data_IF_891884264706
#
_entry.id   IF_891884264706
#
_cell.length_a   1.000
_cell.length_b   1.000
_cell.length_c   1.000
_cell.angle_alpha   90.00
_cell.angle_beta   90.00
_cell.angle_gamma   90.00
#
_symmetry.space_group_name_H-M   'P 1'
#
loop_
_entity.id
_entity.type
_entity.pdbx_description
1 polymer ?
#
# COMPACT_ATOMS: atom_id res chain seq x y z
N UNK A 1 -38.77 65.56 14.52
CA UNK A 1 -39.18 64.65 14.95
C UNK A 1 -38.72 63.96 16.31
N UNK A 2 -39.64 63.21 16.95
CA UNK A 2 -39.07 62.78 18.31
C UNK A 2 -38.69 60.81 17.59
N UNK A 3 -37.41 60.26 17.39
CA UNK A 3 -37.43 59.29 16.91
C UNK A 3 -36.24 58.61 17.61
N UNK A 4 -36.67 57.56 17.88
CA UNK A 4 -35.16 56.34 18.44
C UNK A 4 -35.09 56.05 17.23
N UNK A 5 -33.11 55.54 16.88
CA UNK A 5 -32.58 55.13 15.75
C UNK A 5 -31.27 54.99 16.38
N UNK A 6 -31.04 53.83 15.80
CA UNK A 6 -29.29 53.03 16.37
C UNK A 6 -29.12 52.02 16.14
N UNK A 7 -27.99 51.15 16.38
CA UNK A 7 -27.63 49.79 15.85
C UNK A 7 -27.13 49.28 17.37
N UNK A 8 -27.61 48.42 18.02
CA UNK A 8 -27.62 48.23 19.45
C UNK A 8 -26.57 47.20 19.04
N UNK A 9 -25.47 47.35 20.12
CA UNK A 9 -24.29 46.67 20.40
C UNK A 9 -24.32 46.12 22.03
N UNK A 10 -24.32 44.97 22.18
CA UNK A 10 -24.23 44.30 23.05
C UNK A 10 -22.39 43.60 23.47
N UNK A 11 -21.83 43.36 24.20
CA UNK A 11 -20.21 43.41 24.43
C UNK A 11 -20.25 42.05 25.96
N UNK A 12 -21.04 42.28 26.40
CA UNK A 12 -21.04 41.60 27.66
C UNK A 12 -22.29 39.93 27.67
N UNK A 13 -22.36 39.66 26.51
CA UNK A 13 -22.82 38.50 26.15
C UNK A 13 -22.41 37.03 27.34
N UNK A 14 -22.95 36.08 28.08
CA UNK A 14 -23.23 35.17 28.56
C UNK A 14 -22.32 33.89 27.35
N UNK A 15 -21.99 32.65 28.06
CA UNK A 15 -21.81 32.04 26.77
C UNK A 15 -22.80 31.58 26.38
N UNK A 16 -23.86 31.35 27.15
CA UNK A 16 -25.17 30.65 26.91
C UNK A 16 -26.31 31.38 26.44
N UNK A 17 -26.58 32.84 25.97
CA UNK A 17 -27.13 33.55 25.67
C UNK A 17 -26.94 34.33 24.55
N UNK A 18 -28.18 33.75 24.01
CA UNK A 18 -28.77 34.22 22.25
C UNK A 18 -29.47 35.66 21.98
N UNK A 19 -30.18 36.29 23.23
CA UNK A 19 -30.80 36.58 23.19
C UNK A 19 -31.06 37.97 24.77
N UNK A 20 -31.15 39.08 24.11
CA UNK A 20 -31.15 40.14 25.74
C UNK A 20 -32.48 40.97 25.61
N UNK A 21 -33.50 40.48 26.38
CA UNK A 21 -34.32 42.05 26.12
C UNK A 21 -34.09 43.29 27.49
N UNK A 22 -34.27 44.46 26.85
CA UNK A 22 -33.77 45.24 27.27
C UNK A 22 -35.33 46.56 27.39
N UNK A 23 -35.50 46.87 28.67
CA UNK A 23 -36.57 47.33 28.48
C UNK A 23 -36.12 49.23 28.76
N UNK A 24 -36.50 49.97 27.69
CA UNK A 24 -36.44 51.30 27.21
C UNK A 24 -37.53 52.19 27.98
N UNK A 25 -37.50 53.18 28.95
CA UNK A 25 -38.39 54.05 29.13
C UNK A 25 -38.20 55.19 28.73
N UNK A 26 -39.01 55.91 28.27
CA UNK A 26 -39.60 56.82 27.72
C UNK A 26 -40.37 57.64 28.90
N UNK A 27 -39.86 58.99 29.33
CA UNK A 27 -40.64 59.88 30.18
C UNK A 27 -40.55 61.26 29.43
N UNK A 28 -42.04 61.46 29.74
CA UNK A 28 -42.48 63.13 29.30
C UNK A 28 -42.98 64.20 30.41
N UNK A 29 -41.98 65.09 30.59
CA UNK A 29 -42.30 65.90 31.49
C UNK A 29 -42.89 67.03 30.92
N UNK A 30 -43.99 67.75 32.01
CA UNK A 30 -44.93 68.65 31.64
C UNK A 30 -44.18 70.14 31.71
N UNK A 31 -44.86 71.19 31.48
CA UNK A 31 -44.46 72.41 31.85
C UNK A 31 -43.97 72.78 33.41
N UNK A 32 -45.19 72.38 34.24
CA UNK A 32 -45.26 72.23 35.61
C UNK A 32 -43.96 71.41 35.97
N UNK A 33 -43.76 70.18 35.84
CA UNK A 33 -42.34 69.28 36.29
C UNK A 33 -43.14 68.34 36.06
N UNK A 34 -44.43 67.89 36.16
CA UNK A 34 -44.84 66.67 36.33
C UNK A 34 -44.25 65.18 35.20
N UNK A 35 -43.62 64.26 35.65
CA UNK A 35 -43.48 63.60 34.80
C UNK A 35 -44.59 62.00 34.61
N UNK A 36 -44.87 61.55 33.15
CA UNK A 36 -45.14 60.86 32.41
C UNK A 36 -44.16 59.95 31.99
N UNK A 37 -44.38 58.45 32.31
CA UNK A 37 -43.73 57.42 31.73
C UNK A 37 -44.31 55.94 30.84
N UNK A 38 -43.43 55.82 30.17
CA UNK A 38 -44.12 54.60 28.96
C UNK A 38 -42.85 53.95 29.13
N UNK A 39 -42.86 52.35 29.13
CA UNK A 39 -41.78 51.83 28.51
C UNK A 39 -42.16 50.69 27.37
N UNK A 40 -41.07 50.23 26.86
CA UNK A 40 -41.45 49.26 25.59
C UNK A 40 -39.80 48.42 25.85
N UNK A 41 -40.07 47.18 25.51
CA UNK A 41 -38.87 46.19 25.17
C UNK A 41 -38.16 46.09 23.59
N UNK A 42 -36.74 46.23 23.60
CA UNK A 42 -36.03 46.35 22.68
C UNK A 42 -35.28 44.19 22.90
N UNK A 43 -35.94 43.80 21.87
CA UNK A 43 -35.11 41.88 21.95
C UNK A 43 -34.05 42.44 21.23
N UNK A 44 -32.32 42.33 21.48
CA UNK A 44 -31.44 42.09 20.87
C UNK A 44 -31.10 40.58 20.38
N UNK A 45 -30.68 40.03 19.37
CA UNK A 45 -30.65 38.79 19.05
C UNK A 45 -28.69 38.78 18.99
N UNK A 46 -28.01 37.65 19.51
CA UNK A 46 -26.51 37.60 19.45
C UNK A 46 -26.79 36.90 17.92
N UNK A 47 -25.63 37.59 17.20
CA UNK A 47 -25.11 37.10 15.83
C UNK A 47 -23.59 37.36 15.70
N UNK A 48 -23.23 36.36 16.27
CA UNK A 48 -21.57 36.09 16.80
C UNK A 48 -20.74 36.26 15.71
N UNK A 49 -20.79 35.44 14.28
CA UNK A 49 -20.01 35.88 13.20
C UNK A 49 -20.14 37.26 11.86
N UNK A 50 -21.48 37.74 12.67
CA UNK A 50 -22.02 38.86 12.14
C UNK A 50 -22.31 38.75 10.66
N UNK A 51 -22.75 37.48 10.28
CA UNK A 51 -22.85 37.30 8.75
C UNK A 51 -24.52 37.52 8.51
N UNK A 52 -25.37 37.99 9.47
CA UNK A 52 -26.84 38.77 9.63
C UNK A 52 -27.89 37.38 9.65
N UNK A 53 -27.55 36.16 10.38
CA UNK A 53 -28.00 35.25 10.92
C UNK A 53 -27.83 35.14 12.30
N UNK A 54 -28.93 35.54 13.13
CA UNK A 54 -28.77 35.26 14.57
C UNK A 54 -28.39 33.67 15.08
N UNK A 55 -27.61 34.02 16.22
CA UNK A 55 -26.82 32.39 16.43
C UNK A 55 -28.36 31.32 16.85
N UNK A 56 -29.32 32.11 17.24
CA UNK A 56 -30.70 31.07 17.72
C UNK A 56 -30.96 30.36 16.03
N UNK A 57 -30.80 30.87 15.14
CA UNK A 57 -31.32 30.25 13.62
C UNK A 57 -30.22 29.94 13.06
N UNK A 58 -28.88 30.27 13.27
CA UNK A 58 -27.85 30.00 12.59
C UNK A 58 -27.26 28.10 12.70
N UNK A 59 -26.52 27.59 12.31
CA UNK A 59 -26.39 26.25 12.07
C UNK A 59 -24.56 26.11 11.96
N UNK A 60 -24.16 27.88 12.20
CA UNK A 60 -22.18 27.94 12.18
C UNK A 60 -22.54 29.11 12.84
N UNK A 61 -22.37 29.33 14.19
CA UNK A 61 -22.65 30.41 14.91
C UNK A 61 -21.35 31.60 15.25
N UNK A 62 -20.20 31.06 14.49
CA UNK A 62 -18.76 31.46 14.52
C UNK A 62 -18.25 31.61 13.18
N UNK A 63 -19.20 31.05 12.19
CA UNK A 63 -18.54 31.00 10.83
C UNK A 63 -17.14 30.63 10.71
N UNK A 64 -16.79 28.74 11.39
CA UNK A 64 -15.51 28.59 11.32
C UNK A 64 -15.44 27.95 10.28
N UNK A 65 -16.93 26.84 9.77
CA UNK A 65 -17.04 25.94 8.85
C UNK A 65 -17.30 24.19 9.42
N UNK A 66 -17.60 24.63 10.65
CA UNK A 66 -17.99 23.71 11.89
C UNK A 66 -19.56 23.90 12.25
N UNK A 67 -20.51 22.95 11.51
CA UNK A 67 -21.87 23.24 12.33
C UNK A 67 -21.92 23.01 13.56
N UNK A 68 -22.64 24.01 15.09
CA UNK A 68 -22.57 23.52 15.68
C UNK A 68 -22.76 22.08 16.64
N UNK A 69 -23.56 21.93 16.37
CA UNK A 69 -24.09 20.49 16.48
C UNK A 69 -22.43 19.18 16.26
N UNK A 70 -21.64 19.38 15.43
CA UNK A 70 -20.61 18.71 15.29
C UNK A 70 -19.50 19.03 16.48
N UNK A 71 -19.56 20.70 16.75
CA UNK A 71 -18.96 21.01 17.47
C UNK A 71 -19.27 20.60 19.43
N UNK A 72 -19.98 20.35 19.49
CA UNK A 72 -20.72 20.63 20.74
C UNK A 72 -20.71 18.92 21.10
N UNK A 73 -21.16 18.27 20.15
CA UNK A 73 -20.16 16.50 20.22
C UNK A 73 -18.89 15.91 20.13
N UNK A 74 -18.23 17.12 19.86
CA UNK A 74 -17.06 16.55 19.79
C UNK A 74 -15.83 17.90 21.40
N UNK A 75 -16.78 18.40 21.82
CA UNK A 75 -16.50 19.19 23.17
C UNK A 75 -15.69 20.49 23.02
N UNK A 76 -15.83 21.06 21.67
CA UNK A 76 -15.64 22.25 20.86
C UNK A 76 -16.63 23.72 21.38
N UNK A 77 -16.17 24.41 21.25
CA UNK A 77 -16.99 26.29 21.44
C UNK A 77 -17.83 26.77 20.29
N UNK A 78 -19.21 26.25 19.94
CA UNK A 78 -19.33 27.19 18.48
C UNK A 78 -19.84 28.14 18.64
N UNK A 79 -19.05 28.67 19.11
CA UNK A 79 -18.94 30.66 19.38
C UNK A 79 -17.62 31.16 19.43
N UNK A 80 -16.52 30.21 19.44
CA UNK A 80 -15.52 30.87 19.05
C UNK A 80 -14.38 30.07 18.11
N UNK A 81 -14.37 30.74 17.14
CA UNK A 81 -13.49 30.11 15.92
C UNK A 81 -12.43 29.84 16.16
N UNK A 82 -11.47 29.81 16.81
CA UNK A 82 -10.29 29.28 17.38
C UNK A 82 -10.60 28.20 18.00
N UNK A 83 -11.86 27.63 18.38
CA UNK A 83 -12.29 26.45 18.84
C UNK A 83 -12.29 25.27 17.89
N UNK A 84 -11.46 24.39 17.36
CA UNK A 84 -12.30 23.64 15.79
C UNK A 84 -12.19 22.06 16.62
N UNK A 85 -13.34 21.78 15.87
CA UNK A 85 -12.48 20.23 16.23
C UNK A 85 -11.38 19.54 15.23
N UNK A 86 -10.94 18.62 15.97
CA UNK A 86 -9.50 18.14 15.51
C UNK A 86 -10.33 16.48 15.12
N UNK A 87 -9.34 16.18 13.74
CA UNK A 87 -9.81 15.12 13.11
C UNK A 87 -8.46 14.39 12.83
N UNK A 88 -8.52 13.40 13.49
CA UNK A 88 -7.27 11.83 13.69
C UNK A 88 -7.42 10.74 12.71
N UNK A 89 -6.89 9.98 12.43
CA UNK A 89 -6.36 8.91 11.69
C UNK A 89 -5.65 8.14 12.53
N UNK A 90 -6.68 6.89 12.95
CA UNK A 90 -5.52 5.52 13.41
C UNK A 90 -4.67 5.26 12.68
N UNK A 91 -3.32 5.12 13.39
CA UNK A 91 -2.12 4.77 12.41
C UNK A 91 -2.23 3.40 11.96
N UNK A 92 -2.25 3.05 10.95
CA UNK A 92 -2.11 1.78 10.14
C UNK A 92 -0.93 0.99 10.00
N UNK A 93 -0.46 0.09 10.54
CA UNK A 93 0.55 -0.93 10.26
C UNK A 93 1.24 -1.55 9.05
N UNK A 94 2.44 -1.21 8.49
CA UNK A 94 2.83 -1.37 7.39
C UNK A 94 2.05 -3.12 7.06
N UNK A 95 2.48 -3.48 5.87
CA UNK A 95 1.77 -4.68 5.34
C UNK A 95 2.55 -5.12 4.05
N UNK A 96 3.03 -6.63 4.69
CA UNK A 96 4.02 -7.44 3.49
C UNK A 96 3.24 -8.47 3.15
N UNK A 97 3.11 -8.69 1.59
CA UNK A 97 2.02 -9.87 0.89
C UNK A 97 3.02 -10.32 -0.43
N UNK A 98 2.80 -11.28 -1.00
CA UNK A 98 3.33 -12.39 -1.81
C UNK A 98 2.61 -11.53 -3.07
N UNK A 99 2.97 -11.29 -4.13
CA UNK A 99 1.89 -10.76 -5.62
C UNK A 99 0.83 -12.02 -5.65
N UNK A 100 -0.24 -11.99 -6.15
CA UNK A 100 -1.11 -12.56 -6.41
C UNK A 100 -2.11 -13.53 -5.48
N UNK A 101 -1.25 -13.06 -3.87
CA UNK A 101 -2.23 -13.39 -2.95
C UNK A 101 -2.79 -11.62 -2.67
N UNK A 102 -4.42 -12.79 -1.52
CA UNK A 102 -4.83 -11.01 -1.34
C UNK A 102 -4.38 -10.93 -0.13
N UNK A 103 -4.34 -9.70 -0.08
CA UNK A 103 -3.54 -8.52 1.78
C UNK A 103 -4.96 -9.01 3.00
N UNK A 104 -4.35 -9.20 3.96
CA UNK A 104 -5.08 -9.02 5.26
C UNK A 104 -5.94 -7.86 4.95
N UNK A 105 -7.59 -7.99 5.30
CA UNK A 105 -8.31 -6.88 5.28
C UNK A 105 -8.22 -5.76 6.44
N UNK A 106 -7.86 -4.31 5.70
CA UNK A 106 -7.14 -3.38 6.62
C UNK A 106 -8.35 -2.65 7.00
N UNK A 107 -8.48 -2.28 8.12
CA UNK A 107 -9.52 -1.36 8.39
C UNK A 107 -9.42 0.36 8.72
N UNK A 108 -9.60 1.18 7.75
CA UNK A 108 -9.63 2.65 8.23
C UNK A 108 -10.18 2.70 9.82
N UNK A 109 -9.75 3.59 10.30
CA UNK A 109 -10.55 3.90 11.66
C UNK A 109 -10.15 5.65 11.69
N UNK A 110 -11.11 6.42 11.66
CA UNK A 110 -10.97 7.77 11.99
C UNK A 110 -12.25 8.49 13.28
N UNK A 111 -11.53 9.05 13.79
CA UNK A 111 -12.22 9.58 15.16
C UNK A 111 -13.50 10.49 14.69
N UNK A 112 -13.35 11.09 13.91
CA UNK A 112 -14.59 12.16 13.06
C UNK A 112 -15.39 11.07 12.39
N UNK A 113 -17.09 10.98 13.17
CA UNK A 113 -17.47 9.82 12.32
C UNK A 113 -18.00 10.92 10.72
N UNK A 114 -18.21 12.59 10.70
CA UNK A 114 -18.57 12.91 9.38
C UNK A 114 -17.58 13.10 8.78
N UNK A 115 -16.15 12.91 8.74
CA UNK A 115 -15.09 12.73 8.34
C UNK A 115 -15.45 11.92 6.56
N UNK A 116 -14.97 12.59 5.62
CA UNK A 116 -15.21 11.79 4.23
C UNK A 116 -13.74 11.54 4.08
N UNK A 117 -13.64 9.63 3.78
CA UNK A 117 -12.51 9.04 4.24
C UNK A 117 -11.48 8.89 2.44
N UNK A 118 -10.66 9.06 1.88
CA UNK A 118 -10.25 8.86 0.93
C UNK A 118 -8.50 7.99 0.61
N UNK A 119 -8.76 7.25 -0.19
CA UNK A 119 -7.11 6.25 -0.48
C UNK A 119 -6.85 6.43 -1.23
N UNK A 120 -5.49 7.03 -1.83
CA UNK A 120 -4.62 6.80 -3.00
C UNK A 120 -3.26 6.09 -2.46
N UNK A 121 -2.60 5.81 -4.09
CA UNK A 121 -1.67 5.08 -4.14
C UNK A 121 -1.88 3.53 -3.87
N UNK A 122 -2.88 2.98 -4.34
CA UNK A 122 -2.87 1.32 -4.09
C UNK A 122 -2.59 0.90 -4.93
N UNK A 123 -1.63 -0.52 -4.39
CA UNK A 123 -0.90 -1.16 -5.69
C UNK A 123 -2.58 -1.39 -6.49
N UNK A 124 -2.05 -1.80 -8.12
CA UNK A 124 -3.31 -2.51 -8.92
C UNK A 124 -3.64 -3.78 -8.09
N UNK A 125 -4.84 -4.23 -8.71
CA UNK A 125 -5.69 -5.23 -7.47
C UNK A 125 -5.97 -4.90 -6.11
N UNK A 126 -5.65 -3.97 -5.60
CA UNK A 126 -6.34 -3.23 -4.33
C UNK A 126 -7.13 -2.25 -4.06
N UNK A 127 -7.80 -2.15 -3.16
CA UNK A 127 -9.15 -1.01 -3.91
C UNK A 127 -9.64 -1.06 -2.14
N UNK A 128 -9.97 0.25 -1.93
CA UNK A 128 -10.57 0.91 -0.82
C UNK A 128 -12.29 0.45 -1.12
N UNK A 129 -13.04 0.16 0.15
CA UNK A 129 -14.31 0.49 -0.04
C UNK A 129 -14.95 1.78 1.18
N UNK A 130 -15.34 2.77 0.53
CA UNK A 130 -15.86 4.12 1.74
C UNK A 130 -16.59 3.64 2.50
N UNK A 131 -18.05 2.23 2.32
CA UNK A 131 -19.40 2.25 2.88
C UNK A 131 -18.86 1.55 4.28
N UNK A 132 -18.05 0.38 4.35
CA UNK A 132 -17.07 -0.51 4.90
C UNK A 132 -15.63 -0.19 5.65
N UNK A 133 -14.90 0.86 5.23
CA UNK A 133 -14.19 1.88 5.46
C UNK A 133 -12.88 0.87 5.32
N UNK A 134 -12.72 -0.40 4.30
CA UNK A 134 -11.95 -1.47 4.15
C UNK A 134 -10.83 -1.19 3.28
N UNK A 135 -9.66 -1.72 3.24
CA UNK A 135 -8.90 -1.91 2.32
C UNK A 135 -8.80 -3.46 2.03
N UNK A 136 -9.20 -3.63 0.63
CA UNK A 136 -8.78 -5.22 0.12
C UNK A 136 -8.57 -5.27 -1.17
N UNK A 137 -8.08 -6.75 -1.52
CA UNK A 137 -7.70 -7.45 -2.64
C UNK A 137 -6.49 -8.05 -3.18
N UNK A 138 -5.88 -8.26 -3.96
CA UNK A 138 -4.86 -9.01 -4.62
C UNK A 138 -3.76 -8.04 -4.85
N UNK A 139 -2.69 -7.62 -4.76
CA UNK A 139 -1.84 -7.30 -5.51
C UNK A 139 -1.38 -7.61 -6.35
N UNK A 140 -0.85 -7.04 -8.22
CA UNK A 140 -0.48 -6.93 -8.83
C UNK A 140 0.96 -6.31 -9.31
N UNK A 141 2.01 -6.86 -9.71
CA UNK A 141 2.62 -5.65 -10.57
C UNK A 141 3.11 -6.19 -11.77
N UNK A 142 3.17 -5.18 -12.86
CA UNK A 142 3.23 -5.55 -14.41
C UNK A 142 4.24 -5.42 -14.77
N UNK A 143 5.24 -4.48 -14.03
CA UNK A 143 6.27 -3.96 -14.80
C UNK A 143 7.80 -3.68 -13.64
N UNK A 144 7.56 -5.05 -13.08
CA UNK A 144 8.92 -5.59 -11.79
C UNK A 144 10.32 -5.12 -13.03
N UNK A 145 10.93 -4.51 -12.00
CA UNK A 145 12.13 -4.53 -12.55
C UNK A 145 13.05 -6.12 -12.64
N UNK A 146 14.43 -6.16 -13.67
CA UNK A 146 14.93 -7.41 -13.51
C UNK A 146 15.41 -8.07 -12.92
N UNK A 147 15.86 -7.30 -11.72
CA UNK A 147 16.50 -7.23 -10.79
C UNK A 147 15.49 -7.09 -9.07
N UNK A 148 14.24 -6.58 -9.78
CA UNK A 148 13.38 -5.95 -8.44
C UNK A 148 12.57 -7.20 -8.16
N UNK A 149 12.86 -7.91 -6.30
CA UNK A 149 12.28 -8.89 -6.20
C UNK A 149 11.11 -8.66 -4.66
N UNK A 150 11.18 -7.13 -4.58
CA UNK A 150 9.78 -6.72 -3.39
C UNK A 150 9.66 -5.57 -4.46
N UNK A 151 8.69 -4.68 -3.97
CA UNK A 151 8.20 -3.25 -4.37
C UNK A 151 7.21 -2.76 -2.99
N UNK A 152 7.97 -1.26 -2.51
CA UNK A 152 7.17 -0.98 -1.62
C UNK A 152 6.16 0.60 -1.66
N UNK A 153 4.99 0.06 -1.64
CA UNK A 153 4.03 1.18 -2.00
C UNK A 153 3.61 1.89 -0.85
N UNK A 154 3.50 3.59 -0.96
CA UNK A 154 3.33 3.93 0.05
C UNK A 154 1.54 4.64 -0.16
N UNK A 155 0.95 4.15 0.79
CA UNK A 155 -0.47 4.41 0.47
C UNK A 155 -0.64 5.33 1.45
N UNK A 156 -1.41 6.53 1.08
CA UNK A 156 -1.78 7.89 2.07
C UNK A 156 -3.71 7.94 2.15
N UNK A 157 -3.38 7.80 3.21
CA UNK A 157 -5.40 8.16 3.76
C UNK A 157 -5.34 9.25 3.67
N UNK A 158 -6.59 9.74 3.49
CA UNK A 158 -7.23 11.38 3.59
C UNK A 158 -8.43 11.33 4.39
N UNK A 159 -8.57 11.81 5.42
CA UNK A 159 -9.94 12.12 6.47
C UNK A 159 -10.08 13.70 6.28
N UNK A 160 -10.87 14.08 5.54
CA UNK A 160 -11.64 15.60 5.13
C UNK A 160 -12.38 15.79 6.00
N UNK A 161 -12.63 17.02 6.98
CA UNK A 161 -13.55 17.24 7.87
C UNK A 161 -14.29 18.26 6.87
N UNK A 162 -15.74 18.70 8.22
CA UNK A 162 -17.14 18.82 7.50
C UNK A 162 -16.93 20.55 7.22
N UNK A 163 -15.34 20.86 7.67
CA UNK A 163 -15.07 22.30 6.82
C UNK A 163 -13.70 21.79 6.09
N UNK A 164 -14.13 21.21 5.96
CA UNK A 164 -12.72 20.85 3.98
C UNK A 164 -11.26 20.64 4.48
N UNK A 165 -11.10 20.35 5.90
CA UNK A 165 -9.59 19.96 6.15
C UNK A 165 -9.19 19.09 6.14
N UNK A 166 -8.17 18.53 5.29
CA UNK A 166 -7.76 17.22 4.76
C UNK A 166 -6.48 17.10 6.60
N UNK A 167 -6.85 15.67 6.92
CA UNK A 167 -5.44 15.34 7.88
C UNK A 167 -5.45 13.55 6.94
N UNK A 168 -4.08 13.48 7.12
CA UNK A 168 -3.10 12.70 6.00
C UNK A 168 -2.52 11.63 7.25
N UNK A 169 -2.61 10.19 6.81
CA UNK A 169 -1.72 9.20 7.29
C UNK A 169 -1.05 8.27 6.45
N UNK A 170 0.06 7.64 6.56
CA UNK A 170 0.51 6.69 5.45
C UNK A 170 0.96 5.70 6.18
N UNK A 171 0.98 4.53 5.13
CA UNK A 171 0.85 3.38 5.46
C UNK A 171 1.85 2.61 4.40
N UNK A 172 2.89 1.41 4.46
CA UNK A 172 3.49 0.79 3.65
C UNK A 172 2.68 -0.32 3.26
N UNK A 173 2.60 -0.87 1.67
CA UNK A 173 2.45 -2.39 1.22
C UNK A 173 3.60 -2.85 0.69
N UNK A 174 4.19 -3.87 1.33
CA UNK A 174 5.46 -4.58 0.39
C UNK A 174 4.90 -5.54 -0.36
N UNK A 175 4.80 -5.85 -1.97
CA UNK A 175 4.81 -6.85 -2.63
C UNK A 175 5.83 -7.35 -2.86
N UNK A 176 6.11 -8.59 -2.48
CA UNK A 176 7.03 -9.31 -3.09
C UNK A 176 6.80 -10.29 -4.00
N UNK A 177 7.76 -10.26 -5.20
CA UNK A 177 7.55 -10.78 -6.45
C UNK A 177 7.58 -12.62 -6.22
N UNK A 178 6.81 -13.06 -6.75
CA UNK A 178 6.65 -14.70 -7.19
C UNK A 178 6.60 -14.61 -8.78
N UNK A 179 7.62 -15.29 -9.36
CA UNK A 179 7.83 -15.11 -10.85
C UNK A 179 7.00 -16.18 -10.91
N UNK A 180 6.66 -17.45 -10.78
CA UNK A 180 6.29 -18.66 -11.64
C UNK A 180 4.46 -18.85 -10.40
N UNK A 181 4.50 -18.07 -9.75
CA UNK A 181 2.67 -18.02 -8.79
C UNK A 181 2.75 -19.74 -7.95
N UNK A 182 4.14 -19.81 -7.53
CA UNK A 182 3.69 -21.01 -6.55
C UNK A 182 3.51 -20.64 -5.18
N UNK A 183 3.83 -19.83 -4.81
CA UNK A 183 3.08 -19.15 -3.08
C UNK A 183 4.96 -19.10 -2.27
N UNK A 184 5.85 -19.34 -3.00
CA UNK A 184 6.77 -18.70 -2.29
C UNK A 184 7.91 -17.66 -3.12
N UNK A 185 8.21 -16.21 -2.16
CA UNK A 185 8.90 -15.35 -3.44
C UNK A 185 9.86 -15.38 -3.20
N UNK A 186 10.41 -15.06 -4.48
CA UNK A 186 11.41 -15.22 -5.25
C UNK A 186 12.78 -14.90 -4.19
N UNK A 187 12.71 -13.90 -2.91
CA UNK A 187 13.60 -13.82 -2.14
C UNK A 187 14.14 -14.89 -1.62
N UNK A 188 13.57 -16.37 -1.34
CA UNK A 188 13.37 -17.12 -0.98
C UNK A 188 12.99 -18.55 -1.46
N UNK A 189 12.69 -18.33 -2.32
CA UNK A 189 12.74 -19.42 -3.39
C UNK A 189 14.11 -19.88 -4.14
N UNK A 190 14.16 -21.35 -4.85
CA UNK A 190 15.65 -21.43 -4.99
C UNK A 190 15.38 -21.73 -6.79
N UNK A 191 14.12 -21.30 -6.92
CA UNK A 191 13.69 -21.81 -8.51
C UNK A 191 13.02 -21.26 -9.30
N UNK A 192 12.78 -19.64 -8.91
CA UNK A 192 12.55 -18.48 -9.56
C UNK A 192 10.98 -18.66 -10.04
N UNK A 193 11.58 -19.45 -11.66
CA UNK A 193 10.87 -19.43 -12.69
C UNK A 193 10.51 -20.81 -12.63
N UNK A 194 10.46 -21.67 -11.72
CA UNK A 194 10.08 -23.35 -11.59
C UNK A 194 10.13 -24.22 -13.25
N UNK A 195 11.09 -23.72 -13.58
CA UNK A 195 11.86 -24.58 -14.81
C UNK A 195 12.85 -25.61 -14.78
N UNK A 196 13.30 -25.83 -13.67
CA UNK A 196 14.09 -26.57 -12.87
C UNK A 196 15.13 -26.55 -12.94
N UNK A 197 15.91 -25.92 -13.31
CA UNK A 197 16.85 -24.79 -13.08
C UNK A 197 17.01 -24.25 -11.57
N UNK A 198 18.08 -24.29 -10.62
CA UNK A 198 18.05 -23.20 -9.74
C UNK A 198 18.55 -21.79 -10.09
N UNK A 199 18.15 -21.04 -9.24
CA UNK A 199 19.09 -19.67 -9.85
C UNK A 199 20.11 -19.46 -9.68
N UNK A 200 21.19 -20.18 -8.58
CA UNK A 200 22.66 -20.25 -8.52
C UNK A 200 23.28 -21.21 -9.90
N UNK A 201 22.00 -22.10 -10.44
CA UNK A 201 23.06 -22.76 -11.38
C UNK A 201 22.86 -21.71 -12.33
N UNK A 202 21.48 -20.90 -12.84
CA UNK A 202 21.43 -19.70 -14.15
C UNK A 202 22.66 -18.67 -13.65
N UNK A 203 22.74 -18.46 -12.49
CA UNK A 203 23.41 -16.98 -12.47
C UNK A 203 25.08 -17.86 -12.76
N UNK A 204 25.11 -18.96 -12.52
CA UNK A 204 26.44 -19.67 -12.70
C UNK A 204 26.57 -19.54 -14.38
N UNK A 205 25.43 -19.82 -14.97
CA UNK A 205 25.84 -19.60 -16.60
C UNK A 205 25.67 -18.57 -17.56
N UNK A 206 24.94 -17.77 -17.01
CA UNK A 206 24.04 -16.56 -17.31
C UNK A 206 22.93 -16.68 -17.92
N UNK A 207 21.94 -17.35 -17.23
CA UNK A 207 21.22 -17.60 -17.82
C UNK A 207 20.23 -16.40 -16.70
N UNK A 208 18.66 -16.20 -17.16
CA UNK A 208 17.69 -15.68 -16.48
C UNK A 208 16.72 -16.36 -15.40
N UNK A 209 17.20 -16.03 -14.43
CA UNK A 209 16.54 -16.98 -13.12
C UNK A 209 14.57 -16.82 -12.97
N UNK A 210 14.59 -15.85 -13.73
CA UNK A 210 13.09 -15.66 -13.68
C UNK A 210 11.91 -15.47 -15.06
N UNK A 211 12.61 -16.28 -16.01
CA UNK A 211 12.14 -16.29 -17.09
C UNK A 211 12.32 -17.72 -17.94
N UNK A 212 11.52 -18.94 -17.55
CA UNK A 212 11.41 -20.04 -18.16
C UNK A 212 11.95 -20.84 -19.42
N UNK A 213 12.32 -20.03 -20.23
CA UNK A 213 12.84 -20.12 -21.05
C UNK A 213 14.64 -19.88 -21.73
N UNK A 214 14.88 -19.11 -20.73
CA UNK A 214 16.37 -18.77 -20.38
C UNK A 214 17.30 -20.08 -19.58
N UNK A 215 17.45 -21.54 -20.21
CA UNK A 215 17.61 -22.83 -19.49
C UNK A 215 19.30 -22.13 -20.00
N UNK A 216 19.72 -23.08 -18.81
CA UNK A 216 21.37 -23.24 -18.88
C UNK A 216 21.26 -24.46 -19.93
N UNK A 217 22.69 -24.32 -20.74
CA UNK A 217 23.01 -25.59 -21.63
C UNK A 217 24.18 -25.97 -21.03
N UNK A 218 23.92 -27.42 -21.31
CA UNK A 218 25.15 -28.27 -20.98
C UNK A 218 25.73 -28.59 -22.07
N UNK A 219 26.91 -28.66 -21.87
CA UNK A 219 28.57 -28.96 -23.09
C UNK A 219 29.31 -30.03 -22.52
N UNK A 220 29.54 -30.97 -23.04
CA UNK A 220 30.60 -32.27 -22.97
C UNK A 220 31.87 -31.71 -24.07
N UNK A 221 33.02 -31.59 -22.99
CA UNK A 221 34.31 -31.05 -23.60
C UNK A 221 34.52 -32.14 -24.54
N UNK A 222 35.04 -32.09 -25.96
CA UNK A 222 35.54 -32.83 -26.96
C UNK A 222 36.26 -33.98 -26.43
N UNK A 223 36.17 -35.29 -27.07
CA UNK A 223 37.18 -36.04 -26.70
C UNK A 223 37.60 -36.36 -27.81
N UNK A 224 39.02 -36.94 -27.78
CA UNK A 224 39.49 -37.66 -28.87
C UNK A 224 39.41 -38.81 -29.28
N UNK A 225 39.19 -39.38 -30.60
CA UNK A 225 39.86 -40.00 -30.71
C UNK A 225 40.84 -40.97 -30.13
N UNK A 226 40.70 -42.42 -30.32
CA UNK A 226 42.12 -43.37 -29.72
C UNK A 226 41.95 -44.90 -30.60
N UNK A 227 43.24 -45.08 -30.71
CA UNK A 227 43.16 -46.25 -31.77
C UNK A 227 44.63 -47.01 -30.19
N UNK A 228 43.61 -48.53 -30.11
CA UNK A 228 44.31 -49.49 -29.55
C UNK A 228 44.45 -50.87 -30.28
N UNK A 229 45.17 -51.19 -30.23
CA UNK A 229 45.45 -53.10 -30.49
C UNK A 229 44.43 -53.68 -29.42
N UNK A 230 43.72 -54.81 -30.12
CA UNK A 230 42.97 -55.44 -29.49
C UNK A 230 43.26 -56.15 -27.96
N UNK A 231 43.39 -56.46 -27.01
CA UNK A 231 43.82 -57.05 -25.98
C UNK A 231 44.21 -56.51 -25.08
N UNK A 232 44.58 -54.96 -25.52
CA UNK A 232 45.60 -53.98 -25.23
C UNK A 232 44.72 -52.87 -24.23
N UNK A 233 44.67 -52.39 -22.91
CA UNK A 233 43.68 -51.39 -22.82
C UNK A 233 43.59 -50.16 -23.32
N UNK A 234 42.49 -49.26 -23.01
CA UNK A 234 42.75 -47.90 -23.20
C UNK A 234 43.01 -46.71 -22.55
N UNK A 235 43.49 -45.68 -23.22
CA UNK A 235 43.92 -45.03 -22.31
C UNK A 235 42.56 -44.50 -21.77
N UNK A 236 43.01 -44.33 -20.32
CA UNK A 236 41.61 -43.91 -19.33
C UNK A 236 41.04 -42.74 -20.10
N UNK A 237 39.71 -42.29 -20.38
CA UNK A 237 39.05 -41.36 -21.39
C UNK A 237 38.19 -40.71 -19.83
N UNK A 238 38.66 -39.74 -19.57
CA UNK A 238 37.36 -38.74 -18.62
C UNK A 238 36.83 -38.14 -19.60
N UNK A 239 35.61 -38.21 -19.03
CA UNK A 239 34.03 -37.36 -19.38
C UNK A 239 33.61 -36.15 -18.87
N UNK A 240 34.23 -35.30 -19.22
CA UNK A 240 34.15 -33.62 -18.18
C UNK A 240 32.74 -33.05 -19.08
N UNK A 241 31.77 -32.96 -18.11
CA UNK A 241 30.45 -31.54 -18.26
C UNK A 241 30.51 -30.63 -17.70
N UNK A 242 30.23 -29.64 -18.36
CA UNK A 242 30.15 -28.03 -17.56
C UNK A 242 29.35 -28.10 -16.64
N UNK A 243 27.76 -28.65 -16.86
CA UNK A 243 27.21 -28.92 -15.69
C UNK A 243 27.09 -30.01 -14.84
N UNK A 244 27.96 -29.71 -13.53
CA UNK A 244 27.67 -30.68 -12.54
C UNK A 244 27.15 -31.71 -12.09
N UNK A 245 25.51 -31.42 -12.35
CA UNK A 245 24.76 -32.30 -11.60
C UNK A 245 23.52 -32.61 -13.05
N UNK A 246 24.53 -32.60 -14.37
CA UNK A 246 24.28 -33.27 -15.33
C UNK A 246 24.58 -34.87 -15.07
N UNK A 247 23.53 -36.04 -15.80
CA UNK A 247 23.30 -37.36 -15.66
C UNK A 247 23.91 -37.48 -16.85
N UNK A 248 25.63 -38.67 -17.07
CA UNK A 248 25.83 -38.61 -18.14
C UNK A 248 26.16 -40.43 -18.47
N UNK A 249 25.58 -40.29 -19.53
CA UNK A 249 25.25 -42.13 -20.03
C UNK A 249 26.65 -42.22 -21.30
N UNK A 250 26.75 -43.21 -21.54
CA UNK A 250 27.80 -43.77 -22.26
C UNK A 250 27.12 -44.95 -23.15
N UNK A 251 27.24 -44.82 -24.33
CA UNK A 251 26.41 -45.96 -25.35
C UNK A 251 27.09 -46.49 -26.28
N UNK A 252 27.37 -47.71 -26.75
CA UNK A 252 27.99 -48.78 -27.82
C UNK A 252 29.74 -48.54 -27.73
N UNK A 253 29.81 -48.76 -26.35
CA UNK A 253 31.09 -49.08 -26.01
C UNK A 253 31.44 -50.73 -26.64
N UNK A 254 32.72 -50.73 -26.72
CA UNK A 254 33.18 -51.54 -26.99
C UNK A 254 32.93 -53.01 -25.94
N UNK A 255 32.66 -54.36 -26.29
CA UNK A 255 33.24 -55.00 -25.04
C UNK A 255 34.17 -55.11 -24.73
N UNK A 256 34.07 -55.43 -23.65
CA UNK A 256 35.58 -55.00 -22.04
C UNK A 256 35.47 -53.71 -22.02
N UNK A 257 35.00 -52.95 -22.66
CA UNK A 257 35.03 -51.62 -22.20
C UNK A 257 33.88 -50.88 -21.40
N UNK A 258 34.07 -50.02 -20.36
CA UNK A 258 32.88 -49.57 -19.40
C UNK A 258 33.18 -48.12 -19.09
N UNK A 259 32.11 -47.55 -18.75
CA UNK A 259 32.33 -46.33 -18.46
C UNK A 259 31.46 -46.40 -16.87
N UNK A 260 32.56 -45.92 -16.04
CA UNK A 260 32.04 -45.89 -14.66
C UNK A 260 31.35 -44.24 -13.95
N UNK A 261 30.16 -44.28 -13.57
CA UNK A 261 29.15 -42.66 -13.92
C UNK A 261 30.23 -42.22 -12.44
N UNK A 262 30.57 -43.15 -11.46
CA UNK A 262 31.16 -42.11 -10.15
C UNK A 262 32.59 -41.17 -10.59
N UNK A 263 33.33 -42.22 -10.76
CA UNK A 263 34.84 -41.56 -11.59
C UNK A 263 34.63 -40.44 -12.52
N UNK A 264 33.60 -40.75 -13.35
CA UNK A 264 32.95 -40.48 -15.03
C UNK A 264 34.63 -40.90 -15.78
N UNK A 265 34.78 -42.07 -15.86
CA UNK A 265 35.77 -42.65 -16.54
C UNK A 265 35.22 -44.12 -17.48
N UNK A 266 35.85 -43.76 -18.65
CA UNK A 266 35.78 -45.05 -19.64
C UNK A 266 37.05 -45.27 -19.79
N UNK A 267 37.13 -47.13 -19.29
CA UNK A 267 38.48 -47.50 -18.96
C UNK A 267 38.17 -49.12 -19.46
N UNK A 268 39.12 -49.79 -19.95
CA UNK A 268 39.11 -51.44 -20.39
C UNK A 268 39.73 -51.58 -21.74
N UNK A 269 39.53 -53.08 -21.82
CA UNK A 269 40.20 -53.49 -22.94
C UNK A 269 39.45 -54.09 -23.82
N UNK A 270 39.54 -53.59 -25.10
CA UNK A 270 38.16 -53.82 -26.28
C UNK A 270 38.43 -55.04 -26.67
N UNK A 271 37.22 -55.78 -26.74
CA UNK A 271 37.48 -57.42 -27.40
C UNK A 271 36.47 -57.44 -29.13
N UNK A 272 37.22 -57.64 -29.98
CA UNK A 272 35.99 -57.98 -31.05
C UNK A 272 35.88 -59.46 -31.22
N UNK A 273 34.64 -59.98 -31.70
CA UNK A 273 34.67 -61.31 -31.32
C UNK A 273 34.05 -61.50 -32.87
N UNK A 274 33.98 -60.43 -34.22
CA UNK A 274 33.34 -60.67 -35.14
C UNK A 274 33.57 -59.86 -36.36
N UNK A 275 34.84 -60.02 -36.11
CA UNK A 275 35.89 -59.67 -37.07
C UNK A 275 35.63 -60.24 -38.53
N UNK A 276 35.58 -59.13 -39.87
CA UNK A 276 35.39 -60.05 -41.43
C UNK A 276 36.81 -60.28 -41.46
N UNK A 277 36.77 -60.95 -42.84
CA UNK A 277 38.10 -61.66 -43.15
C UNK A 277 38.70 -60.70 -44.09
N UNK A 278 38.04 -59.08 -44.30
CA UNK A 278 38.67 -57.84 -44.98
C UNK A 278 39.17 -56.90 -43.97
N UNK A 279 38.97 -56.90 -42.49
CA UNK A 279 39.09 -56.05 -41.58
C UNK A 279 40.78 -55.98 -40.94
#
# INVERSE_FOLDING_TARGET
TKKITGTPAITDWTPTEETREITVTVTATDSAGNPTTSTFKITVQRDTDRDGTPDVTDTDDDGDGYPDTEEVARGTDPKDSSSKPSTTITPISNQTVIEGNPISPITVTVDNPNATVTVSNLPNGVTYNPSTKTITGTPEISDWGAMEEHREITVTVTATDSAGNPTTSTFKITVQRDTDRDGDPDVSDLDDDNDGYSDIEEAAKRTNPKDPNSKPTTSITPISDQTVVEGNPISPITVTVDNPNATVTVSNLPNGVTYDSTTKKITGTPAITDWTPTE
#
